data_IF_973703519346
#
_entry.id   IF_973703519346
#
_cell.length_a   1.000
_cell.length_b   1.000
_cell.length_c   1.000
_cell.angle_alpha   90.00
_cell.angle_beta   90.00
_cell.angle_gamma   90.00
#
_symmetry.space_group_name_H-M   'P 1'
#
loop_
_entity.id
_entity.type
_entity.pdbx_description
1 polymer ?
#
# COMPACT_ATOMS: atom_id res chain seq x y z
N UNK A 1 -34.43 8.17 -9.68
CA UNK A 1 -33.37 8.03 -9.12
C UNK A 1 -32.78 6.42 -8.90
N UNK A 2 -31.73 6.03 -9.54
CA UNK A 2 -31.18 4.83 -9.49
C UNK A 2 -30.92 4.26 -8.39
N UNK A 3 -31.07 3.23 -7.92
CA UNK A 3 -30.80 3.03 -6.47
C UNK A 3 -29.54 3.04 -5.84
N UNK A 4 -29.06 3.33 -5.26
CA UNK A 4 -27.37 3.08 -4.87
C UNK A 4 -26.74 2.21 -4.65
N UNK A 5 -26.56 1.10 -5.66
CA UNK A 5 -25.74 -0.27 -5.40
C UNK A 5 -24.22 -0.32 -4.85
N UNK A 6 -23.62 0.69 -4.89
CA UNK A 6 -22.36 0.88 -3.58
C UNK A 6 -22.97 1.31 -2.39
N UNK A 7 -21.79 0.04 -1.35
CA UNK A 7 -21.75 0.50 0.18
C UNK A 7 -21.69 2.10 0.18
N UNK A 8 -21.81 2.66 1.26
CA UNK A 8 -21.81 3.60 2.03
C UNK A 8 -20.30 4.03 2.77
N UNK A 9 -19.63 3.29 1.89
CA UNK A 9 -18.04 3.56 2.75
C UNK A 9 -16.96 4.63 2.41
N UNK A 10 -17.85 5.43 1.59
CA UNK A 10 -16.79 7.23 0.87
C UNK A 10 -18.65 7.45 0.98
N UNK A 11 -17.86 8.90 0.46
CA UNK A 11 -18.93 9.89 0.48
C UNK A 11 -17.85 10.93 -0.71
N UNK A 12 -18.44 10.35 -2.47
CA UNK A 12 -17.48 10.83 -2.75
C UNK A 12 -18.57 11.76 -3.23
N UNK A 13 -17.77 13.16 -3.75
CA UNK A 13 -18.18 14.24 -4.33
C UNK A 13 -19.16 14.27 -5.43
N UNK A 14 -20.07 15.13 -5.83
CA UNK A 14 -21.17 15.07 -6.78
C UNK A 14 -20.73 15.19 -8.10
N UNK A 15 -19.48 14.70 -8.84
CA UNK A 15 -18.52 14.56 -9.64
C UNK A 15 -18.06 13.73 -10.39
N UNK A 16 -17.94 13.49 -11.44
CA UNK A 16 -17.98 12.45 -12.73
C UNK A 16 -17.27 12.86 -13.48
N UNK A 17 -16.11 12.22 -13.91
CA UNK A 17 -15.00 12.70 -15.08
C UNK A 17 -15.37 11.73 -16.01
N UNK A 18 -15.36 12.53 -17.56
CA UNK A 18 -15.29 10.99 -18.75
C UNK A 18 -14.01 11.15 -19.35
N UNK A 19 -12.91 12.19 -19.42
CA UNK A 19 -12.24 11.95 -19.75
C UNK A 19 -10.93 12.67 -19.06
N UNK A 20 -9.67 11.84 -19.18
CA UNK A 20 -8.12 12.79 -18.77
C UNK A 20 -7.46 13.10 -19.45
N UNK A 21 -6.14 13.43 -19.96
CA UNK A 21 -4.99 14.02 -20.39
C UNK A 21 -4.22 14.93 -19.87
N UNK A 22 -3.21 14.13 -19.56
CA UNK A 22 -2.01 15.01 -19.04
C UNK A 22 -2.79 15.08 -17.31
N UNK A 23 -2.46 16.60 -16.80
CA UNK A 23 -3.26 17.12 -15.71
C UNK A 23 -4.64 17.60 -15.64
N UNK A 24 -5.19 17.38 -16.66
CA UNK A 24 -6.75 17.86 -16.80
C UNK A 24 -7.56 16.59 -16.91
N UNK A 25 -8.42 16.90 -16.15
CA UNK A 25 -9.64 16.04 -16.42
C UNK A 25 -11.03 17.15 -17.16
N UNK A 26 -12.11 16.51 -17.59
CA UNK A 26 -13.41 16.73 -17.94
C UNK A 26 -14.45 16.03 -17.52
N UNK A 27 -15.22 16.98 -16.96
CA UNK A 27 -16.32 15.76 -16.17
C UNK A 27 -17.25 15.71 -17.43
N UNK A 28 -18.74 15.10 -17.49
CA UNK A 28 -19.58 14.42 -18.28
C UNK A 28 -20.65 16.17 -19.24
N UNK A 29 -20.39 16.95 -18.38
CA UNK A 29 -20.33 18.06 -18.95
C UNK A 29 -19.34 18.99 -19.59
N UNK A 30 -18.24 18.52 -19.97
CA UNK A 30 -17.38 18.91 -21.03
C UNK A 30 -16.45 20.24 -20.01
N UNK A 31 -16.95 20.72 -18.97
CA UNK A 31 -16.19 21.38 -18.01
C UNK A 31 -14.83 20.92 -17.40
N UNK A 32 -13.51 21.82 -18.02
CA UNK A 32 -12.20 20.98 -17.92
C UNK A 32 -11.89 21.85 -15.87
N UNK A 33 -11.17 20.67 -15.95
CA UNK A 33 -10.34 20.54 -14.17
C UNK A 33 -8.87 20.06 -14.32
N UNK A 34 -7.89 21.00 -13.60
CA UNK A 34 -6.56 20.77 -13.41
C UNK A 34 -6.74 19.22 -11.89
N UNK A 35 -6.04 18.38 -12.59
CA UNK A 35 -6.28 17.56 -11.24
C UNK A 35 -4.75 17.45 -10.50
N UNK A 36 -4.91 18.42 -9.59
CA UNK A 36 -3.68 18.07 -8.77
C UNK A 36 -3.44 17.09 -7.04
N UNK A 37 -4.30 15.59 -7.58
CA UNK A 37 -4.56 14.55 -6.83
C UNK A 37 -4.04 12.93 -7.67
N UNK A 38 -3.85 13.00 -8.63
CA UNK A 38 -3.37 12.28 -9.80
C UNK A 38 -3.95 10.58 -9.52
N UNK A 39 -5.18 10.01 -9.20
CA UNK A 39 -6.29 9.58 -8.07
C UNK A 39 -5.33 8.51 -6.95
N UNK A 40 -5.04 9.80 -6.22
CA UNK A 40 -4.03 9.44 -4.79
C UNK A 40 -2.31 9.07 -5.17
N UNK A 41 -1.71 9.98 -6.11
CA UNK A 41 -0.47 9.55 -6.78
C UNK A 41 -0.36 8.46 -7.70
N UNK A 42 -1.50 7.68 -8.40
CA UNK A 42 -1.79 6.67 -9.24
C UNK A 42 -1.15 7.08 -10.51
N UNK A 43 -1.62 8.05 -11.10
CA UNK A 43 -1.67 8.82 -12.51
C UNK A 43 -0.29 9.75 -12.54
N UNK A 44 1.20 9.68 -12.11
CA UNK A 44 2.25 9.97 -11.93
C UNK A 44 2.44 10.77 -13.15
N UNK A 45 2.38 10.03 -14.18
CA UNK A 45 2.79 10.68 -15.58
C UNK A 45 1.81 11.20 -16.42
N UNK A 46 0.22 11.45 -15.85
CA UNK A 46 -0.73 12.10 -16.40
C UNK A 46 -1.39 10.81 -17.02
N UNK A 47 -2.53 11.60 -17.02
CA UNK A 47 -3.78 11.05 -17.46
C UNK A 47 -3.55 10.35 -19.26
N UNK A 48 -3.92 9.41 -19.71
CA UNK A 48 -4.24 8.81 -20.95
C UNK A 48 -2.34 9.29 -21.94
N UNK A 49 -1.51 9.12 -21.04
CA UNK A 49 0.24 8.95 -21.27
C UNK A 49 0.37 8.24 -22.48
N UNK A 50 0.80 8.73 -23.86
CA UNK A 50 0.78 7.76 -24.98
C UNK A 50 1.50 6.89 -24.66
N UNK A 51 2.77 6.85 -24.10
CA UNK A 51 3.22 5.53 -24.16
C UNK A 51 2.87 4.05 -23.43
N UNK A 52 2.34 4.72 -22.25
CA UNK A 52 1.50 4.08 -21.57
C UNK A 52 -0.04 3.44 -22.11
N UNK A 53 -0.29 3.82 -22.61
CA UNK A 53 -1.62 3.37 -23.83
C UNK A 53 -1.15 2.31 -24.26
N UNK A 54 -0.10 3.04 -25.58
CA UNK A 54 0.63 1.88 -26.36
C UNK A 54 1.11 0.77 -25.98
N UNK A 55 1.80 0.81 -24.76
CA UNK A 55 2.19 -0.73 -24.19
C UNK A 55 1.23 -1.39 -23.53
N UNK A 56 0.20 -0.84 -23.22
CA UNK A 56 -0.66 -1.63 -22.18
C UNK A 56 -1.71 -2.45 -23.24
N UNK A 57 -2.13 -1.67 -24.81
CA UNK A 57 -3.02 -1.93 -25.66
C UNK A 57 -2.28 -2.91 -26.22
N UNK A 58 -1.01 -3.17 -26.17
CA UNK A 58 -0.14 -3.82 -27.32
C UNK A 58 0.24 -5.29 -26.26
N UNK A 59 0.66 -5.49 -25.03
CA UNK A 59 0.10 -5.91 -24.13
C UNK A 59 -0.75 -7.11 -23.71
N UNK A 60 -2.14 -6.16 -23.71
CA UNK A 60 -3.35 -7.00 -23.47
C UNK A 60 -3.94 -7.76 -25.13
N UNK A 61 -3.21 -7.00 -26.11
CA UNK A 61 -3.27 -7.90 -27.61
C UNK A 61 -2.39 -9.38 -27.64
N UNK A 62 -1.51 -9.27 -26.86
CA UNK A 62 -0.95 -10.61 -27.16
C UNK A 62 -1.38 -11.69 -25.54
N UNK A 63 -1.21 -11.03 -24.29
CA UNK A 63 -1.11 -11.51 -22.91
C UNK A 63 -1.57 -11.14 -22.26
N UNK A 64 -2.61 -11.41 -21.43
CA UNK A 64 -2.93 -10.61 -20.39
C UNK A 64 -2.64 -11.40 -18.96
N UNK A 65 -2.69 -12.70 -18.71
CA UNK A 65 -2.21 -13.46 -17.25
C UNK A 65 -1.88 -14.66 -17.77
N UNK A 66 -0.79 -15.67 -16.95
CA UNK A 66 -0.95 -17.11 -16.72
C UNK A 66 -0.84 -17.81 -15.64
N UNK A 67 -1.08 -16.87 -14.48
CA UNK A 67 -0.92 -16.95 -13.37
C UNK A 67 0.92 -17.82 -12.65
N UNK A 68 1.55 -17.56 -11.84
CA UNK A 68 2.75 -17.80 -10.91
C UNK A 68 3.28 -19.47 -10.99
N UNK A 69 2.40 -20.12 -12.05
CA UNK A 69 2.81 -21.50 -12.40
C UNK A 69 3.48 -21.31 -13.40
N UNK A 70 3.60 -20.00 -14.03
CA UNK A 70 4.41 -19.88 -15.03
C UNK A 70 5.68 -19.13 -14.83
N UNK A 71 6.65 -18.48 -15.28
CA UNK A 71 7.46 -17.46 -15.21
C UNK A 71 6.85 -16.09 -16.64
N UNK A 72 6.95 -15.23 -15.93
CA UNK A 72 6.51 -13.99 -16.46
C UNK A 72 7.40 -13.11 -16.76
N UNK A 73 7.76 -12.83 -17.91
CA UNK A 73 8.75 -12.24 -18.19
C UNK A 73 9.09 -10.47 -17.88
N UNK A 74 7.55 -10.02 -17.94
CA UNK A 74 7.94 -8.32 -17.41
C UNK A 74 7.79 -8.15 -15.97
N UNK A 75 7.15 -9.66 -15.29
CA UNK A 75 7.48 -9.13 -13.94
C UNK A 75 9.33 -9.41 -13.40
N UNK A 76 9.52 -10.39 -13.87
CA UNK A 76 10.95 -10.55 -14.05
C UNK A 76 12.14 -8.82 -14.13
N UNK A 77 11.86 -8.33 -15.69
CA UNK A 77 12.08 -7.25 -15.89
C UNK A 77 12.00 -6.28 -14.82
N UNK A 78 10.74 -5.92 -14.27
CA UNK A 78 10.61 -4.88 -13.56
C UNK A 78 11.72 -5.17 -12.18
N UNK A 79 11.03 -6.41 -11.84
CA UNK A 79 11.94 -6.75 -10.62
C UNK A 79 13.33 -6.71 -10.32
N UNK A 80 14.19 -6.87 -11.52
CA UNK A 80 15.18 -6.65 -11.91
C UNK A 80 15.74 -5.31 -11.75
N UNK A 81 15.01 -4.28 -12.35
CA UNK A 81 14.59 -2.82 -12.36
C UNK A 81 14.83 -2.37 -11.20
N UNK A 82 13.59 -2.63 -10.29
CA UNK A 82 13.34 -2.33 -9.06
C UNK A 82 14.61 -2.50 -7.57
N UNK A 83 14.78 -3.74 -7.56
CA UNK A 83 16.05 -4.38 -7.13
C UNK A 83 17.25 -3.28 -7.02
N UNK A 84 17.58 -3.18 -8.64
CA UNK A 84 18.66 -2.24 -8.82
C UNK A 84 19.00 -0.84 -8.39
N UNK A 85 17.60 -0.08 -8.44
CA UNK A 85 17.39 0.98 -8.15
C UNK A 85 17.04 0.87 -6.45
N UNK A 86 16.62 -0.28 -5.86
CA UNK A 86 16.24 0.02 -4.67
C UNK A 86 17.39 -0.06 -3.62
N UNK A 87 18.62 -0.98 -4.32
CA UNK A 87 19.69 -1.57 -4.07
C UNK A 87 19.46 -2.60 -3.02
N UNK A 88 18.39 -3.30 -3.25
CA UNK A 88 17.94 -4.62 -2.55
C UNK A 88 18.43 -5.80 -3.63
N UNK A 89 17.87 -7.01 -2.88
CA UNK A 89 18.28 -8.34 -4.03
C UNK A 89 17.31 -8.84 -4.58
N UNK A 90 15.53 -8.89 -4.38
CA UNK A 90 14.83 -9.16 -4.46
C UNK A 90 13.53 -8.45 -4.22
N UNK A 91 12.45 -8.57 -5.23
CA UNK A 91 11.22 -8.27 -4.96
C UNK A 91 10.48 -9.15 -4.95
N UNK A 92 9.26 -8.36 -4.37
CA UNK A 92 7.82 -9.69 -4.20
C UNK A 92 6.23 -8.71 -4.36
N UNK A 93 5.75 -9.19 -5.46
CA UNK A 93 4.74 -8.11 -6.20
C UNK A 93 3.28 -8.77 -5.65
N UNK A 94 2.54 -7.76 -5.31
CA UNK A 94 0.81 -7.87 -4.76
C UNK A 94 0.20 -6.76 -5.38
N UNK A 95 -0.80 -7.26 -5.42
CA UNK A 95 -2.19 -6.38 -5.91
C UNK A 95 -2.62 -4.96 -5.59
N UNK A 96 -1.63 -4.94 -3.80
CA UNK A 96 -2.24 -3.52 -3.73
C UNK A 96 -0.91 -2.92 -1.72
N UNK A 97 -1.07 -1.72 -1.74
CA UNK A 97 -0.49 -1.58 -0.50
C UNK A 97 -0.49 -2.01 0.47
N UNK A 98 -1.78 -2.40 0.61
CA UNK A 98 -2.27 -3.81 1.96
C UNK A 98 -1.75 -5.02 2.24
N UNK A 99 -1.64 -5.27 0.84
CA UNK A 99 -1.42 -6.86 0.79
C UNK A 99 0.14 -7.25 0.85
N UNK A 100 0.76 -5.60 0.33
CA UNK A 100 2.50 -5.69 0.36
C UNK A 100 2.46 -5.09 2.15
N UNK A 101 2.29 -4.49 2.97
CA UNK A 101 2.17 -4.36 4.19
C UNK A 101 1.97 -5.64 4.93
N UNK A 102 1.19 -6.55 4.56
CA UNK A 102 0.47 -7.88 5.15
C UNK A 102 1.84 -9.18 5.00
N UNK A 103 2.45 -8.78 3.90
CA UNK A 103 3.41 -9.96 3.28
C UNK A 103 4.83 -9.23 4.37
N UNK A 104 4.92 -7.93 4.69
CA UNK A 104 5.84 -7.41 5.26
C UNK A 104 5.91 -7.98 6.53
N UNK A 105 4.47 -7.76 7.10
CA UNK A 105 4.16 -8.21 8.24
C UNK A 105 4.24 -9.46 8.62
N UNK A 106 4.16 -10.68 7.68
CA UNK A 106 4.51 -12.09 7.69
C UNK A 106 5.50 -12.47 7.25
N UNK A 107 6.44 -11.50 6.93
CA UNK A 107 8.49 -11.51 6.92
C UNK A 107 8.62 -11.36 8.14
N UNK A 108 8.46 -9.77 8.92
CA UNK A 108 8.56 -9.87 10.32
C UNK A 108 8.53 -10.94 11.21
N UNK A 109 7.45 -11.87 11.13
CA UNK A 109 6.82 -12.69 11.85
C UNK A 109 7.63 -13.80 11.68
N UNK A 110 7.95 -14.03 10.44
CA UNK A 110 8.74 -15.73 9.86
C UNK A 110 10.22 -15.75 10.30
N UNK A 111 10.20 -14.27 10.18
CA UNK A 111 12.07 -13.74 10.60
C UNK A 111 12.10 -14.07 12.49
N UNK A 112 11.57 -13.40 12.54
CA UNK A 112 11.28 -13.63 14.40
C UNK A 112 11.27 -14.95 15.14
N UNK A 113 10.75 -15.98 14.66
CA UNK A 113 10.12 -17.09 14.40
C UNK A 113 11.51 -18.46 14.94
N UNK A 114 12.06 -17.71 13.45
CA UNK A 114 13.48 -18.33 13.19
C UNK A 114 14.62 -17.94 13.78
N UNK A 115 14.68 -17.03 14.84
CA UNK A 115 15.34 -16.31 15.57
C UNK A 115 14.92 -17.03 17.37
N UNK A 116 14.22 -17.35 17.24
CA UNK A 116 13.52 -18.25 18.22
C UNK A 116 12.36 -17.12 18.95
N UNK A 117 12.17 -16.14 18.59
CA UNK A 117 11.08 -15.22 19.51
C UNK A 117 9.40 -15.96 18.92
N UNK A 118 9.47 -16.41 20.00
CA UNK A 118 7.93 -16.77 20.23
C UNK A 118 6.62 -15.98 20.42
N UNK A 119 6.73 -14.71 20.46
CA UNK A 119 5.76 -13.84 20.02
C UNK A 119 6.02 -12.57 19.16
N UNK A 120 6.84 -12.50 18.14
CA UNK A 120 7.47 -11.36 17.66
C UNK A 120 6.65 -10.06 17.72
N UNK A 121 7.28 -8.84 18.38
CA UNK A 121 6.82 -7.72 18.56
C UNK A 121 7.20 -6.90 16.49
N UNK A 122 6.12 -5.93 16.15
CA UNK A 122 6.74 -4.88 15.79
C UNK A 122 5.84 -3.62 16.16
N UNK A 123 7.38 -2.77 15.83
CA UNK A 123 7.37 -1.64 15.96
C UNK A 123 6.29 -0.42 15.36
N UNK A 124 5.48 0.28 15.39
CA UNK A 124 4.88 0.66 14.31
C UNK A 124 4.53 2.66 14.72
N UNK A 125 4.65 3.29 13.89
CA UNK A 125 4.29 4.77 13.90
C UNK A 125 3.10 5.08 14.40
N UNK A 126 2.80 6.02 15.14
CA UNK A 126 2.04 7.04 15.48
C UNK A 126 1.49 7.35 14.08
N UNK A 127 0.13 7.90 13.80
CA UNK A 127 -0.68 8.55 12.88
C UNK A 127 -0.34 7.94 11.57
N UNK A 128 -0.01 6.16 11.61
CA UNK A 128 0.72 5.98 10.03
C UNK A 128 -0.25 5.28 9.37
N UNK A 129 -0.19 5.06 8.13
CA UNK A 129 -1.68 4.28 7.18
C UNK A 129 -1.04 3.24 6.65
N UNK A 130 -1.32 1.83 7.50
CA UNK A 130 -0.54 0.58 6.72
C UNK A 130 -1.45 -0.08 5.95
N UNK A 131 -2.90 0.16 5.97
CA UNK A 131 -3.80 -0.74 5.05
C UNK A 131 -5.33 -0.86 5.80
N UNK A 132 -6.13 -1.48 5.30
CA UNK A 132 -7.49 -1.70 5.87
C UNK A 132 -7.97 -3.18 6.22
N UNK A 133 -7.04 -4.08 5.86
CA UNK A 133 -7.52 -5.27 6.29
C UNK A 133 -7.17 -5.61 7.98
N UNK A 134 -7.48 -6.48 8.42
CA UNK A 134 -7.12 -7.12 10.41
C UNK A 134 -5.93 -6.71 10.86
N UNK A 135 -5.00 -7.35 9.94
CA UNK A 135 -3.19 -6.67 10.26
C UNK A 135 -2.85 -5.55 10.45
N UNK A 136 -3.46 -5.43 8.83
CA UNK A 136 -2.54 -4.03 8.46
C UNK A 136 -3.34 -2.93 9.36
N UNK A 137 -4.75 -3.26 9.91
CA UNK A 137 -5.83 -1.91 10.62
C UNK A 137 -4.94 -1.81 12.09
N UNK A 138 -4.24 -3.36 12.20
CA UNK A 138 -3.43 -3.52 13.57
C UNK A 138 -2.56 -2.41 13.66
N UNK A 139 -1.66 -2.25 12.97
CA UNK A 139 -0.93 -1.90 12.23
C UNK A 139 -0.79 -0.07 12.29
N UNK A 140 -1.74 -0.27 11.79
CA UNK A 140 -2.30 1.65 11.39
C UNK A 140 -2.54 2.40 12.73
N UNK A 141 -2.48 3.89 12.89
CA UNK A 141 -3.22 4.31 13.87
C UNK A 141 -4.02 5.31 13.16
N UNK A 142 -5.32 5.72 14.13
CA UNK A 142 -6.18 6.52 13.68
C UNK A 142 -7.48 6.11 14.37
N UNK A 143 -8.20 7.00 15.14
CA UNK A 143 -9.81 6.11 16.05
C UNK A 143 -10.60 5.96 14.97
N UNK A 144 -10.72 6.66 14.01
CA UNK A 144 -11.89 6.76 12.73
C UNK A 144 -12.29 5.11 12.02
N UNK A 145 -10.65 4.98 11.97
CA UNK A 145 -10.80 4.00 10.64
C UNK A 145 -10.61 2.62 11.76
N UNK A 146 -9.81 2.47 13.39
CA UNK A 146 -10.38 1.37 14.24
C UNK A 146 -11.64 1.07 14.81
N UNK A 147 -12.65 2.33 14.52
CA UNK A 147 -14.08 2.31 15.65
C UNK A 147 -15.00 1.10 14.93
N UNK A 148 -15.12 0.53 15.83
CA UNK A 148 -15.92 -0.81 15.64
C UNK A 148 -14.93 -2.61 15.66
N UNK A 149 -13.45 -2.00 15.54
CA UNK A 149 -12.61 -3.01 15.49
C UNK A 149 -11.47 -3.25 16.58
N UNK A 150 -12.64 -3.57 17.81
CA UNK A 150 -11.52 -3.47 19.28
C UNK A 150 -10.59 -4.32 19.39
N UNK A 151 -10.95 -5.31 18.82
CA UNK A 151 -9.73 -6.78 19.27
C UNK A 151 -8.76 -6.94 17.96
N UNK A 152 -8.17 -6.31 16.87
CA UNK A 152 -7.57 -6.37 16.35
C UNK A 152 -6.02 -7.47 16.19
N UNK A 153 -5.72 -8.46 15.72
CA UNK A 153 -4.89 -9.21 15.55
C UNK A 153 -3.24 -8.53 15.35
N UNK A 154 -2.30 -9.65 16.29
CA UNK A 154 -0.79 -8.89 16.32
C UNK A 154 -0.42 -8.19 17.33
N UNK A 155 0.98 -8.06 17.66
CA UNK A 155 1.47 -7.72 18.50
C UNK A 155 2.57 -6.35 18.19
N UNK A 156 1.88 -5.47 18.24
CA UNK A 156 2.20 -3.95 17.73
C UNK A 156 2.54 -2.88 18.80
N UNK A 157 3.52 -2.18 19.18
CA UNK A 157 3.85 -1.28 19.85
C UNK A 157 3.74 -0.08 18.89
N UNK A 158 2.91 1.14 19.49
CA UNK A 158 3.28 2.25 18.75
C UNK A 158 4.34 3.27 19.55
N UNK A 159 4.72 4.05 18.09
CA UNK A 159 5.82 5.08 19.32
C UNK A 159 5.59 6.48 18.37
N UNK A 160 5.92 7.66 18.86
CA UNK A 160 5.40 8.92 17.85
C UNK A 160 6.56 8.86 16.95
N UNK A 161 6.55 9.22 15.53
CA UNK A 161 7.51 9.29 14.24
C UNK A 161 8.84 10.67 14.67
N UNK A 162 9.94 9.92 15.07
CA UNK A 162 10.57 10.57 14.99
C UNK A 162 11.66 10.65 16.24
N UNK A 163 10.74 10.03 17.58
CA UNK A 163 11.24 9.87 18.89
C UNK A 163 11.88 8.98 19.11
N UNK A 164 13.53 9.34 18.63
CA UNK A 164 14.35 8.32 19.42
C UNK A 164 14.16 7.58 21.08
N UNK A 165 13.85 8.69 21.74
CA UNK A 165 13.59 8.56 22.98
C UNK A 165 12.67 7.53 23.33
N UNK A 166 11.30 7.38 23.01
CA UNK A 166 10.55 6.81 22.70
C UNK A 166 10.53 5.30 22.12
N UNK A 167 11.64 5.27 21.38
CA UNK A 167 11.97 3.91 20.55
C UNK A 167 13.17 3.38 21.59
N UNK A 168 13.98 3.92 22.16
CA UNK A 168 14.65 3.30 23.47
C UNK A 168 14.08 2.85 24.24
N UNK A 169 13.23 3.58 24.75
CA UNK A 169 12.01 2.79 25.88
C UNK A 169 11.45 1.51 25.79
N UNK A 170 11.09 1.20 24.23
CA UNK A 170 10.46 0.02 23.63
C UNK A 170 11.31 -0.49 23.53
N UNK A 171 12.84 -0.77 23.27
CA UNK A 171 14.29 -1.32 22.80
C UNK A 171 14.47 -1.86 24.55
N UNK A 172 14.26 -1.19 25.60
CA UNK A 172 14.20 -1.62 26.90
C UNK A 172 13.43 -2.32 27.46
N UNK A 173 12.19 -2.23 27.07
CA UNK A 173 11.04 -2.66 27.65
C UNK A 173 10.54 -4.19 26.67
N UNK A 174 11.03 -4.41 25.27
CA UNK A 174 10.50 -4.98 24.33
C UNK A 174 11.64 -5.84 23.40
N UNK A 175 13.24 -5.27 23.56
CA UNK A 175 14.07 -5.35 22.69
C UNK A 175 14.17 -6.82 22.18
N UNK A 176 14.06 -7.82 23.38
CA UNK A 176 14.16 -9.45 22.47
C UNK A 176 12.90 -9.82 21.84
N UNK A 177 11.80 -9.08 22.06
CA UNK A 177 10.68 -9.77 21.13
C UNK A 177 10.56 -8.80 19.84
N UNK A 178 11.25 -7.70 19.23
CA UNK A 178 11.24 -6.42 18.58
C UNK A 178 11.46 -7.11 16.95
N UNK A 179 10.98 -7.57 16.37
CA UNK A 179 11.27 -8.29 15.22
C UNK A 179 11.72 -7.43 13.39
N UNK A 180 10.68 -6.19 13.87
CA UNK A 180 10.61 -4.89 12.84
C UNK A 180 10.27 -3.92 13.21
N UNK A 181 10.76 -2.73 12.53
CA UNK A 181 10.17 -1.72 12.19
C UNK A 181 9.22 -1.21 11.51
N UNK A 182 7.64 -0.77 11.18
CA UNK A 182 7.33 -0.26 10.15
C UNK A 182 7.00 1.15 10.30
N UNK A 183 7.18 1.56 9.05
CA UNK A 183 7.15 3.19 9.02
C UNK A 183 6.36 3.47 7.89
N UNK A 184 5.73 4.67 7.74
CA UNK A 184 5.59 5.34 6.98
C UNK A 184 6.39 6.80 6.56
N UNK A 185 7.14 7.20 5.65
CA UNK A 185 7.90 8.32 6.08
C UNK A 185 7.53 9.72 5.60
N UNK A 186 6.14 9.36 5.09
CA UNK A 186 5.46 10.85 4.65
C UNK A 186 3.97 10.89 4.90
#
# INVERSE_FOLDING_TARGET
MTAACLMTTYQPLALSFSKGLGTRLWDQAGREYLDAVAGVAVTNVGHSHPKIVSAISEQAGLLLHTSNLYSIDWQQRLAQKLTQLAGMERAFFNNSGAEANETALKLARLYGWQKGIEQPLVVVMENAFHGRTLGTLSASDGPAVRLGFNELPGDFVKVPFGDLKALDKVQQAHGPRIAAILMEPI
#
